data_IF_671724041116
#
_entry.id   IF_671724041116
#
_cell.length_a   1.000
_cell.length_b   1.000
_cell.length_c   1.000
_cell.angle_alpha   90.00
_cell.angle_beta   90.00
_cell.angle_gamma   90.00
#
_symmetry.space_group_name_H-M   'P 1'
#
loop_
_entity.id
_entity.type
_entity.pdbx_description
1 polymer ?
#
# COMPACT_ATOMS: atom_id res chain seq x y z
N UNK A 1 -36.82 -41.03 12.93
CA UNK A 1 -36.58 -39.74 12.21
C UNK A 1 -37.99 -40.19 11.15
N UNK A 2 -39.03 -39.16 10.72
CA UNK A 2 -39.64 -39.01 10.30
C UNK A 2 -39.09 -38.74 8.67
N UNK A 3 -39.62 -39.29 7.67
CA UNK A 3 -39.38 -38.13 6.47
C UNK A 3 -38.82 -36.73 6.72
N UNK A 4 -40.09 -36.12 7.23
CA UNK A 4 -39.82 -34.44 7.25
C UNK A 4 -39.02 -34.04 8.19
N UNK A 5 -38.15 -35.09 9.16
CA UNK A 5 -36.82 -34.63 10.11
C UNK A 5 -35.94 -34.68 9.22
N UNK A 6 -35.96 -35.43 8.20
CA UNK A 6 -34.84 -35.71 7.50
C UNK A 6 -34.58 -34.60 6.40
N UNK A 7 -35.53 -34.00 6.05
CA UNK A 7 -35.41 -33.03 5.07
C UNK A 7 -35.36 -31.45 5.84
N UNK A 8 -35.50 -31.17 7.44
CA UNK A 8 -35.19 -30.00 7.86
C UNK A 8 -33.89 -30.35 7.79
N UNK A 9 -33.37 -31.07 8.79
CA UNK A 9 -31.90 -31.29 8.85
C UNK A 9 -31.04 -31.29 7.84
N UNK A 10 -31.72 -31.83 6.42
CA UNK A 10 -30.41 -31.72 5.18
C UNK A 10 -30.67 -29.73 4.68
N UNK A 11 -31.59 -29.30 4.76
CA UNK A 11 -31.79 -28.21 4.68
C UNK A 11 -31.09 -27.09 5.59
N UNK A 12 -31.03 -27.44 7.27
CA UNK A 12 -30.34 -27.15 8.26
C UNK A 12 -28.85 -27.02 7.68
N UNK A 13 -28.69 -28.60 7.41
CA UNK A 13 -27.28 -28.39 7.19
C UNK A 13 -26.47 -27.98 5.74
N UNK A 14 -27.42 -27.93 4.42
CA UNK A 14 -27.29 -26.92 3.57
C UNK A 14 -27.26 -25.24 3.56
N UNK A 15 -27.95 -25.01 4.69
CA UNK A 15 -28.11 -23.48 4.83
C UNK A 15 -26.88 -23.47 5.84
N UNK A 16 -26.11 -24.06 6.78
CA UNK A 16 -24.93 -23.93 7.54
C UNK A 16 -23.73 -23.54 6.77
N UNK A 17 -23.78 -24.84 5.76
CA UNK A 17 -22.85 -24.78 5.11
C UNK A 17 -22.33 -23.46 3.60
N UNK A 18 -23.72 -23.25 3.19
CA UNK A 18 -23.72 -21.39 3.00
C UNK A 18 -23.44 -20.43 3.44
N UNK A 19 -23.78 -20.35 4.66
CA UNK A 19 -23.80 -19.10 5.40
C UNK A 19 -22.07 -19.61 5.69
N UNK A 20 -21.52 -20.81 5.90
CA UNK A 20 -19.88 -21.04 6.40
C UNK A 20 -19.22 -20.29 4.64
N UNK A 21 -20.24 -20.65 3.99
CA UNK A 21 -19.20 -20.17 2.65
C UNK A 21 -19.11 -19.17 2.71
N UNK A 22 -20.13 -18.40 2.75
CA UNK A 22 -19.84 -16.67 2.52
C UNK A 22 -19.28 -15.86 3.68
N UNK A 23 -19.29 -17.11 4.97
CA UNK A 23 -17.98 -16.00 5.85
C UNK A 23 -16.66 -16.61 5.50
N UNK A 24 -16.35 -17.34 4.77
CA UNK A 24 -15.31 -17.92 4.13
C UNK A 24 -14.75 -17.19 3.15
N UNK A 25 -15.00 -17.16 1.87
CA UNK A 25 -16.03 -15.89 0.88
C UNK A 25 -15.79 -14.93 0.87
N UNK A 26 -16.50 -14.00 1.85
CA UNK A 26 -16.54 -12.71 2.61
C UNK A 26 -15.24 -11.96 2.79
N UNK A 27 -14.46 -12.51 2.94
CA UNK A 27 -13.07 -12.08 3.43
C UNK A 27 -12.05 -11.35 1.93
N UNK A 28 -13.21 -10.67 1.00
CA UNK A 28 -12.36 -10.24 0.33
C UNK A 28 -11.85 -8.87 0.63
N UNK A 29 -10.74 -8.47 0.90
CA UNK A 29 -9.66 -7.78 1.12
C UNK A 29 -10.91 -6.34 0.39
N UNK A 30 -11.99 -5.75 1.51
CA UNK A 30 -12.03 -4.16 0.92
C UNK A 30 -10.83 -3.72 0.94
N UNK A 31 -10.46 -3.42 -0.41
CA UNK A 31 -9.38 -2.26 -0.47
C UNK A 31 -9.98 -0.79 -0.21
N UNK A 32 -11.32 -0.60 -0.42
CA UNK A 32 -11.43 0.76 0.20
C UNK A 32 -11.03 1.36 1.11
N UNK A 33 -10.46 2.25 1.06
CA UNK A 33 -9.30 3.41 1.11
C UNK A 33 -8.16 3.00 2.26
N UNK A 34 -7.58 2.43 1.39
CA UNK A 34 -6.16 2.34 1.33
C UNK A 34 -5.29 3.44 2.39
N UNK A 35 -4.68 4.16 3.54
CA UNK A 35 -4.56 4.62 4.28
C UNK A 35 -4.33 4.69 5.52
N UNK A 36 -3.62 5.16 6.34
CA UNK A 36 -3.17 5.76 7.69
C UNK A 36 -4.74 6.16 8.09
N UNK A 37 -5.25 6.10 9.55
CA UNK A 37 -5.89 7.19 9.80
C UNK A 37 -5.59 7.29 11.29
N UNK A 38 -5.71 8.69 11.19
CA UNK A 38 -5.38 9.69 12.30
C UNK A 38 -6.32 9.95 12.98
N UNK A 39 -6.61 8.80 14.59
CA UNK A 39 -7.56 9.25 15.24
C UNK A 39 -7.48 10.21 16.82
N UNK A 40 -6.41 10.40 16.87
CA UNK A 40 -6.18 11.25 17.87
C UNK A 40 -4.86 11.95 17.86
N UNK A 41 -4.69 13.17 18.21
CA UNK A 41 -3.30 14.01 18.12
C UNK A 41 -2.52 13.30 19.80
N UNK A 42 -1.18 12.67 18.77
CA UNK A 42 0.01 12.57 19.31
C UNK A 42 -0.09 11.13 19.65
N UNK A 43 -0.96 10.25 19.23
CA UNK A 43 -1.04 8.75 19.38
C UNK A 43 -0.52 8.45 17.62
N UNK A 44 -0.31 7.16 17.47
CA UNK A 44 0.43 6.63 16.53
C UNK A 44 -1.20 5.90 15.41
N UNK A 45 -0.48 6.19 14.05
CA UNK A 45 -1.66 5.94 13.31
C UNK A 45 -2.43 4.97 13.18
N UNK A 46 -3.12 4.54 12.96
CA UNK A 46 -4.01 3.25 12.96
C UNK A 46 -3.85 2.50 11.21
N UNK A 47 -3.39 1.31 10.99
CA UNK A 47 -3.48 0.70 10.06
C UNK A 47 -4.73 0.08 9.35
N UNK A 48 -4.61 0.13 8.10
CA UNK A 48 -6.06 -0.30 7.32
C UNK A 48 -6.53 -1.74 7.78
N UNK A 49 -7.90 -2.35 7.71
CA UNK A 49 -7.90 -3.91 7.63
C UNK A 49 -7.28 -4.23 7.30
N UNK A 50 -6.51 -5.88 7.49
CA UNK A 50 -5.46 -6.67 6.97
C UNK A 50 -3.81 -6.46 7.46
N UNK A 51 -3.93 -5.72 8.45
CA UNK A 51 -2.18 -5.30 8.79
C UNK A 51 -1.90 -6.59 9.33
N UNK A 52 -2.44 -7.27 10.00
CA UNK A 52 -2.28 -8.79 10.35
C UNK A 52 -1.51 -9.72 9.42
N UNK A 53 -2.05 -9.74 8.01
CA UNK A 53 -1.42 -9.74 6.99
C UNK A 53 -0.19 -9.74 6.54
N UNK A 54 0.18 -8.30 6.49
CA UNK A 54 0.99 -7.59 6.00
C UNK A 54 2.85 -8.22 6.82
N UNK A 55 2.37 -8.24 8.13
CA UNK A 55 3.76 -9.15 8.91
C UNK A 55 4.62 -10.23 8.38
N UNK A 56 3.37 -10.48 8.02
CA UNK A 56 3.54 -11.88 7.34
C UNK A 56 4.68 -11.96 5.84
N UNK A 57 4.72 -11.20 5.64
CA UNK A 57 5.82 -10.11 4.42
C UNK A 57 6.63 -9.44 4.58
N UNK A 58 6.89 -9.60 6.05
CA UNK A 58 7.70 -7.81 7.07
C UNK A 58 7.98 -6.77 6.24
N UNK A 59 6.52 -6.88 5.30
CA UNK A 59 5.86 -5.31 5.32
C UNK A 59 5.50 -4.44 6.70
N UNK A 60 6.41 -2.94 6.45
CA UNK A 60 6.00 -2.27 7.76
C UNK A 60 5.77 -0.70 6.88
N UNK A 61 4.37 -0.07 7.43
CA UNK A 61 3.62 1.03 8.03
C UNK A 61 3.87 1.94 8.61
N UNK A 62 4.58 1.80 9.38
CA UNK A 62 5.30 2.50 10.60
C UNK A 62 6.45 2.19 10.93
N UNK A 63 7.52 3.21 11.15
CA UNK A 63 8.45 3.28 11.36
C UNK A 63 8.01 3.44 13.43
N UNK A 64 9.68 3.12 13.93
CA UNK A 64 10.20 3.69 15.09
C UNK A 64 9.40 5.17 15.46
N UNK A 65 8.31 4.85 16.49
CA UNK A 65 7.42 5.60 16.70
C UNK A 65 8.47 6.89 17.90
N UNK A 66 9.03 6.13 18.37
CA UNK A 66 9.78 6.84 20.14
C UNK A 66 10.89 7.60 19.53
N UNK A 67 10.71 7.79 17.83
CA UNK A 67 11.74 8.79 17.45
C UNK A 67 10.88 9.84 17.05
N UNK A 68 11.61 10.98 16.61
CA UNK A 68 10.93 12.37 15.62
C UNK A 68 11.80 11.96 14.72
N UNK A 69 11.50 11.01 14.00
CA UNK A 69 11.71 10.52 12.33
C UNK A 69 10.99 10.85 10.70
N UNK A 70 10.82 11.44 10.40
CA UNK A 70 10.10 11.56 8.99
C UNK A 70 10.54 10.73 7.28
N UNK A 71 9.78 9.87 7.23
CA UNK A 71 10.29 8.89 5.89
C UNK A 71 9.95 9.37 4.62
N UNK A 72 10.32 10.41 3.65
CA UNK A 72 10.25 11.19 2.62
C UNK A 72 10.41 10.27 1.71
N UNK A 73 8.55 9.95 0.74
CA UNK A 73 8.41 9.67 -0.39
C UNK A 73 7.92 10.00 -1.37
N UNK A 74 8.31 10.08 -2.58
CA UNK A 74 8.00 10.49 -3.68
C UNK A 74 7.44 9.58 -5.12
N UNK A 75 5.94 9.61 -5.25
CA UNK A 75 5.65 8.92 -6.65
C UNK A 75 5.70 9.48 -7.68
N UNK A 76 6.76 9.37 -8.67
CA UNK A 76 6.83 10.53 -10.23
C UNK A 76 6.56 9.47 -11.22
N UNK A 77 5.35 9.82 -12.03
CA UNK A 77 5.07 9.32 -12.97
C UNK A 77 5.23 10.16 -14.54
N UNK A 78 5.15 11.38 -14.03
CA UNK A 78 4.79 12.75 -14.87
C UNK A 78 6.05 13.95 -14.13
N UNK A 79 6.72 14.30 -15.15
CA UNK A 79 7.78 15.32 -15.19
C UNK A 79 6.75 16.86 -15.73
N UNK A 80 6.47 17.85 -14.69
CA UNK A 80 5.65 19.08 -14.79
C UNK A 80 7.20 20.53 -14.61
N UNK A 81 8.38 20.05 -13.96
CA UNK A 81 9.83 20.94 -14.41
C UNK A 81 9.66 20.93 -12.64
N UNK A 82 9.08 20.44 -11.73
CA UNK A 82 9.26 21.12 -10.66
C UNK A 82 10.06 19.44 -9.28
N UNK A 83 10.77 18.71 -10.06
CA UNK A 83 11.67 17.87 -9.87
C UNK A 83 13.02 18.12 -9.06
N UNK A 84 13.47 18.59 -10.56
CA UNK A 84 15.03 19.74 -10.06
C UNK A 84 15.12 20.59 -9.17
N UNK A 85 13.92 21.28 -8.53
CA UNK A 85 13.96 21.99 -7.18
C UNK A 85 13.08 21.59 -6.14
N UNK A 86 12.80 20.25 -6.11
CA UNK A 86 12.73 19.41 -4.72
C UNK A 86 14.07 18.93 -4.64
N UNK A 87 15.03 18.24 -5.77
CA UNK A 87 16.20 17.58 -5.28
C UNK A 87 16.90 18.98 -4.95
N UNK A 88 16.99 19.87 -5.25
CA UNK A 88 17.76 20.87 -4.80
C UNK A 88 17.33 21.42 -3.37
N UNK A 89 16.05 21.36 -2.78
CA UNK A 89 15.98 21.62 -1.38
C UNK A 89 16.66 20.30 -0.61
N UNK A 90 16.12 19.36 -1.15
CA UNK A 90 16.81 18.28 -0.12
C UNK A 90 18.18 18.22 -0.24
N UNK A 91 19.00 18.53 -1.16
CA UNK A 91 20.52 18.40 -0.84
C UNK A 91 20.61 19.35 -0.38
N UNK A 92 20.34 20.69 -0.60
CA UNK A 92 20.37 21.86 0.37
C UNK A 92 20.03 21.77 1.98
N UNK A 93 19.12 20.68 2.37
CA UNK A 93 18.88 20.22 4.05
C UNK A 93 19.45 19.21 4.07
N UNK A 94 20.34 18.87 3.22
CA UNK A 94 21.04 17.17 3.70
C UNK A 94 20.20 16.11 3.65
N UNK A 95 18.69 16.50 3.20
CA UNK A 95 17.64 15.71 3.37
C UNK A 95 17.75 14.26 2.05
N UNK A 96 17.62 13.11 2.58
CA UNK A 96 17.58 11.77 1.70
C UNK A 96 15.83 11.55 1.31
N UNK A 97 15.52 10.90 0.03
CA UNK A 97 14.39 10.13 0.01
C UNK A 97 14.12 9.30 -0.41
N UNK A 98 12.96 8.55 -0.89
CA UNK A 98 12.77 7.58 -1.45
C UNK A 98 12.04 7.83 -2.92
N UNK A 99 12.07 7.63 -4.18
CA UNK A 99 11.54 8.40 -5.23
C UNK A 99 11.03 7.09 -6.16
N UNK A 100 9.89 6.77 -5.93
CA UNK A 100 9.23 5.62 -6.80
C UNK A 100 8.40 6.02 -8.15
N UNK A 101 9.74 5.66 -9.09
CA UNK A 101 9.36 6.51 -10.64
C UNK A 101 8.67 4.82 -11.78
N UNK A 102 7.52 5.36 -12.16
CA UNK A 102 7.46 5.07 -13.54
C UNK A 102 8.07 4.60 -14.49
N UNK A 103 8.15 3.80 -15.06
CA UNK A 103 9.28 3.37 -16.58
C UNK A 103 9.01 4.47 -17.48
N UNK A 104 8.30 4.93 -18.26
CA UNK A 104 7.89 6.28 -18.97
C UNK A 104 8.59 7.40 -18.57
N UNK A 105 8.54 7.78 -17.26
CA UNK A 105 9.20 9.05 -16.25
C UNK A 105 11.02 8.56 -16.06
N UNK A 106 11.26 7.37 -16.09
CA UNK A 106 12.90 7.11 -16.34
C UNK A 106 12.92 7.20 -17.80
N UNK A 107 12.56 6.97 -18.99
CA UNK A 107 12.65 6.97 -20.34
C UNK A 107 13.08 8.79 -20.70
N UNK A 108 12.14 9.55 -19.99
CA UNK A 108 12.16 10.42 -20.32
C UNK A 108 13.20 11.69 -19.48
N UNK A 109 12.81 11.68 -18.30
CA UNK A 109 14.21 12.35 -17.24
C UNK A 109 14.96 11.80 -16.62
N UNK A 110 16.06 10.51 -17.78
CA UNK A 110 17.32 10.23 -16.99
C UNK A 110 18.44 11.10 -16.37
N UNK A 111 18.01 12.04 -16.98
CA UNK A 111 19.19 12.73 -16.14
C UNK A 111 18.60 13.73 -14.37
N UNK A 112 17.55 13.32 -14.64
CA UNK A 112 16.68 13.93 -12.64
C UNK A 112 17.23 12.48 -12.53
N UNK A 113 16.78 11.64 -12.74
CA UNK A 113 17.23 9.95 -12.46
C UNK A 113 18.42 9.68 -12.17
N UNK A 114 19.09 9.96 -12.92
CA UNK A 114 21.14 10.19 -12.58
C UNK A 114 21.35 10.94 -10.93
N UNK A 115 20.64 12.30 -11.19
CA UNK A 115 20.87 12.85 -10.47
C UNK A 115 20.17 12.44 -8.81
N UNK A 116 19.26 12.10 -8.78
CA UNK A 116 18.58 11.22 -7.80
C UNK A 116 19.67 10.20 -7.06
N UNK A 117 19.80 9.86 -7.97
CA UNK A 117 21.37 8.45 -7.43
C UNK A 117 22.34 9.23 -6.88
N UNK A 118 23.05 9.93 -7.58
CA UNK A 118 23.95 10.51 -7.27
C UNK A 118 23.96 11.64 -6.38
N UNK A 119 23.16 12.16 -5.63
CA UNK A 119 22.89 13.08 -4.41
C UNK A 119 22.31 11.87 -3.73
N UNK A 120 22.18 10.57 -3.57
CA UNK A 120 22.01 9.69 -2.70
C UNK A 120 20.40 8.99 -1.86
N UNK A 121 19.79 9.85 -2.88
CA UNK A 121 18.23 9.50 -2.88
C UNK A 121 18.01 7.93 -3.28
N UNK A 122 17.45 6.82 -2.93
CA UNK A 122 16.72 5.74 -2.76
C UNK A 122 15.83 5.70 -4.49
N UNK A 123 16.20 5.39 -5.23
CA UNK A 123 15.17 5.29 -6.43
C UNK A 123 14.67 3.55 -6.81
N UNK A 124 13.13 3.13 -6.72
CA UNK A 124 12.26 2.00 -6.19
C UNK A 124 11.50 2.24 -8.07
N UNK A 125 10.90 0.79 -8.20
CA UNK A 125 10.27 0.64 -9.17
C UNK A 125 8.64 1.19 -8.70
N UNK A 126 8.28 1.87 -9.77
CA UNK A 126 6.85 1.68 -9.44
C UNK A 126 5.77 1.70 -11.15
N UNK A 127 6.21 0.67 -11.63
CA UNK A 127 5.68 -0.20 -12.69
C UNK A 127 6.00 0.23 -14.00
N UNK A 128 5.72 0.54 -14.97
CA UNK A 128 5.96 0.82 -15.98
C UNK A 128 5.10 1.61 -16.62
N UNK A 129 3.52 1.55 -16.23
CA UNK A 129 2.70 2.35 -17.17
C UNK A 129 1.67 2.29 -15.87
N UNK A 130 1.79 2.28 -14.30
CA UNK A 130 1.12 2.45 -13.51
C UNK A 130 -0.30 2.09 -13.77
N UNK A 131 -0.55 0.67 -14.06
CA UNK A 131 -1.75 0.37 -14.25
C UNK A 131 -2.24 0.16 -12.82
N UNK A 132 -3.64 0.07 -13.12
CA UNK A 132 -4.33 -0.49 -11.80
C UNK A 132 -4.34 -1.80 -11.77
N UNK A 133 -3.48 -2.53 -10.59
CA UNK A 133 -2.57 -3.90 -10.34
C UNK A 133 -3.99 -4.98 -9.69
N UNK A 134 -4.99 -4.26 -9.30
CA UNK A 134 -6.16 -5.18 -8.75
C UNK A 134 -6.59 -5.88 -10.32
N UNK A 135 -6.19 -5.12 -11.34
CA UNK A 135 -7.49 -5.72 -12.82
C UNK A 135 -6.13 -6.44 -13.85
N UNK A 136 -5.09 -6.68 -13.25
CA UNK A 136 -3.34 -7.47 -13.83
C UNK A 136 -3.72 -8.93 -13.22
#
# INVERSE_FOLDING_TARGET
MDKRDVLILIFVILLAVVLAGTIIFGQVLETGSWGLSFQQEGAAPQAPAGQSQLSKFDAAFLGNTNEKVLYLTFDAGYENGCTAEILDVLHNHGVKAAFFLVGNYMEKNADLVRRMVRDGHMVGNHTMHHPDMSKI
#
